data_IF_964492358941
#
_entry.id   IF_964492358941
#
_cell.length_a   1.000
_cell.length_b   1.000
_cell.length_c   1.000
_cell.angle_alpha   90.00
_cell.angle_beta   90.00
_cell.angle_gamma   90.00
#
_symmetry.space_group_name_H-M   'P 1'
#
loop_
_entity.id
_entity.type
_entity.pdbx_description
1 polymer ?
#
# COMPACT_ATOMS: atom_id res chain seq x y z
N UNK A 1 33.60 5.24 17.98
CA UNK A 1 32.49 5.01 16.93
C UNK A 1 33.02 4.83 15.65
N UNK A 2 33.19 3.77 15.09
CA UNK A 2 33.54 3.32 13.45
C UNK A 2 32.48 4.40 12.68
N UNK A 3 32.17 5.74 11.81
CA UNK A 3 31.69 6.23 10.83
C UNK A 3 31.30 5.34 9.92
N UNK A 4 30.09 5.21 9.94
CA UNK A 4 29.76 4.72 8.71
C UNK A 4 29.63 5.56 7.45
N UNK A 5 30.66 5.36 6.41
CA UNK A 5 30.83 6.32 5.89
C UNK A 5 29.91 6.47 4.30
N UNK A 6 29.17 4.92 4.69
CA UNK A 6 27.52 4.97 3.59
C UNK A 6 26.32 5.15 4.14
N UNK A 7 26.30 5.47 5.33
CA UNK A 7 24.86 6.07 5.99
C UNK A 7 24.89 7.54 5.40
N UNK A 8 23.61 8.05 4.65
CA UNK A 8 23.19 9.04 4.68
C UNK A 8 23.15 10.28 5.92
N UNK A 9 23.51 11.83 5.87
CA UNK A 9 23.13 12.47 6.84
C UNK A 9 21.84 12.61 6.98
N UNK A 10 21.04 12.49 5.87
CA UNK A 10 19.76 13.21 6.35
C UNK A 10 18.87 12.42 4.96
N UNK A 11 18.68 11.40 5.01
CA UNK A 11 17.88 10.84 4.48
C UNK A 11 17.10 9.55 5.44
N UNK A 12 16.12 9.81 5.24
CA UNK A 12 15.14 8.55 6.40
C UNK A 12 16.13 7.25 6.21
N UNK A 13 16.68 7.00 7.12
CA UNK A 13 17.42 5.44 6.77
C UNK A 13 17.31 4.42 8.72
N UNK A 14 16.60 3.18 8.55
CA UNK A 14 16.50 2.65 9.37
C UNK A 14 18.15 2.32 9.97
N UNK A 15 18.06 2.25 11.43
CA UNK A 15 19.85 1.36 11.99
C UNK A 15 20.29 0.53 11.27
N UNK A 16 19.25 -0.65 11.03
CA UNK A 16 19.60 -1.90 10.44
C UNK A 16 19.16 -2.66 9.25
N UNK A 17 19.09 -3.23 8.53
CA UNK A 17 18.68 -4.40 7.60
C UNK A 17 17.83 -3.44 6.43
N UNK A 18 16.80 -4.22 6.41
CA UNK A 18 16.44 -3.70 4.67
C UNK A 18 15.31 -2.88 4.85
N UNK A 19 15.19 -1.63 4.08
CA UNK A 19 14.12 -0.75 3.83
C UNK A 19 13.44 -0.64 2.53
N UNK A 20 12.52 -0.54 2.46
CA UNK A 20 11.33 -0.23 1.21
C UNK A 20 10.34 0.54 0.87
N UNK A 21 9.49 0.39 0.57
CA UNK A 21 8.12 1.28 0.39
C UNK A 21 7.59 1.97 1.36
N UNK A 22 7.77 3.61 1.28
CA UNK A 22 7.01 4.38 2.43
C UNK A 22 5.28 3.80 2.83
N UNK A 23 4.55 3.67 3.76
CA UNK A 23 3.74 3.53 3.85
C UNK A 23 3.40 4.01 4.72
N UNK A 24 2.06 4.17 5.23
CA UNK A 24 1.61 4.85 5.92
C UNK A 24 0.78 6.39 6.33
N UNK A 25 2.03 7.28 5.39
CA UNK A 25 2.31 8.68 5.62
C UNK A 25 0.99 9.09 6.16
N UNK A 26 1.62 9.84 7.48
CA UNK A 26 0.37 10.83 7.63
C UNK A 26 0.96 12.09 8.74
N UNK A 27 -0.19 12.82 8.91
CA UNK A 27 0.21 13.84 9.91
C UNK A 27 -0.74 13.63 11.39
N UNK A 28 -0.27 12.71 12.51
CA UNK A 28 -1.08 12.76 13.47
C UNK A 28 -0.67 13.17 14.14
N UNK A 29 -1.40 13.63 16.01
CA UNK A 29 -1.53 14.17 17.00
C UNK A 29 -0.05 14.78 16.76
N UNK A 30 0.46 16.22 16.17
CA UNK A 30 1.17 16.75 15.85
C UNK A 30 2.15 15.97 15.68
N UNK A 31 2.69 15.07 15.19
CA UNK A 31 3.69 14.39 14.71
C UNK A 31 3.34 14.45 12.63
N UNK A 32 4.64 14.06 12.23
CA UNK A 32 4.34 13.11 11.11
C UNK A 32 5.07 11.94 10.91
N UNK A 33 4.09 11.07 10.60
CA UNK A 33 4.14 9.37 10.80
C UNK A 33 4.64 8.86 9.28
N UNK A 34 5.56 8.00 9.34
CA UNK A 34 6.25 7.35 8.12
C UNK A 34 6.58 6.31 8.48
N UNK A 35 5.48 5.03 8.00
CA UNK A 35 5.55 3.79 8.46
C UNK A 35 6.62 3.41 6.92
N UNK A 36 7.24 1.99 7.01
CA UNK A 36 7.84 1.63 5.52
C UNK A 36 7.76 0.03 5.85
N UNK A 37 7.93 -0.49 4.52
CA UNK A 37 8.50 -1.64 4.52
C UNK A 37 9.70 -1.98 5.41
N UNK A 38 9.99 -3.34 6.31
CA UNK A 38 11.43 -3.55 6.92
C UNK A 38 11.77 -4.78 7.31
N UNK A 39 12.67 -5.03 7.27
CA UNK A 39 13.40 -6.47 7.62
C UNK A 39 14.60 -6.28 8.44
N UNK A 40 14.76 -6.20 10.06
CA UNK A 40 15.85 -5.66 10.89
C UNK A 40 16.71 -6.41 10.50
N UNK A 41 16.87 -7.86 10.06
CA UNK A 41 17.89 -8.83 10.10
C UNK A 41 18.71 -8.91 8.81
N UNK A 42 17.81 -8.42 7.87
CA UNK A 42 18.19 -8.56 6.27
C UNK A 42 19.97 -8.20 6.24
N UNK A 43 20.28 -9.32 5.15
CA UNK A 43 20.10 -10.50 5.09
C UNK A 43 19.37 -11.95 5.64
N UNK A 44 19.94 -11.76 6.64
CA UNK A 44 19.55 -13.12 7.62
C UNK A 44 18.54 -13.91 8.11
N UNK A 45 17.64 -12.32 8.02
CA UNK A 45 16.06 -12.44 8.36
C UNK A 45 15.05 -12.44 7.51
N UNK A 46 14.26 -13.33 7.79
CA UNK A 46 12.75 -13.53 6.66
C UNK A 46 11.82 -12.76 6.97
N UNK A 47 11.88 -12.12 8.01
CA UNK A 47 10.43 -11.23 8.59
C UNK A 47 10.29 -10.24 8.09
N UNK A 48 9.40 -9.54 7.40
CA UNK A 48 8.78 -8.51 6.52
C UNK A 48 7.83 -8.16 7.00
N UNK A 49 8.12 -6.84 7.84
CA UNK A 49 6.66 -6.02 8.43
C UNK A 49 6.73 -4.07 8.30
N UNK A 50 6.25 -4.03 8.91
CA UNK A 50 6.59 -2.10 8.83
C UNK A 50 7.27 -1.93 10.22
N UNK A 51 8.24 -1.21 9.59
CA UNK A 51 8.59 -0.10 10.45
C UNK A 51 7.89 0.85 10.28
N UNK A 52 8.69 1.78 12.15
CA UNK A 52 7.57 3.33 12.02
C UNK A 52 8.76 4.32 11.95
N UNK A 53 8.27 5.16 11.90
CA UNK A 53 9.68 6.70 12.31
C UNK A 53 8.55 7.89 12.44
N UNK A 54 9.04 8.84 13.35
CA UNK A 54 7.97 9.97 13.67
C UNK A 54 8.74 11.20 13.68
N UNK A 55 8.34 12.27 13.04
CA UNK A 55 9.38 13.21 13.17
C UNK A 55 8.27 14.85 13.24
N UNK A 56 8.74 15.40 14.15
CA UNK A 56 8.25 17.63 14.19
C UNK A 56 7.89 17.66 13.10
N UNK A 57 8.98 17.78 12.42
CA UNK A 57 9.50 18.76 11.45
C UNK A 57 9.77 18.26 10.09
N UNK A 58 9.83 16.83 9.46
CA UNK A 58 10.40 15.96 8.35
C UNK A 58 11.85 16.12 8.37
N UNK A 59 13.21 16.62 9.08
CA UNK A 59 13.71 17.01 9.14
C UNK A 59 14.55 15.58 10.27
N UNK A 60 14.27 16.22 11.44
CA UNK A 60 14.52 15.40 12.85
C UNK A 60 13.29 13.98 13.11
N UNK A 61 14.51 12.83 12.51
CA UNK A 61 13.22 11.66 13.03
C UNK A 61 13.66 10.73 13.40
N UNK A 62 13.04 10.31 15.08
CA UNK A 62 12.66 9.26 15.64
C UNK A 62 12.18 7.84 14.99
N UNK A 63 13.07 6.96 15.13
CA UNK A 63 13.03 5.14 14.67
C UNK A 63 12.45 4.55 15.69
N UNK A 64 11.42 3.75 15.57
CA UNK A 64 10.57 2.74 16.32
C UNK A 64 10.90 1.26 16.43
N UNK A 65 11.70 1.72 15.28
CA UNK A 65 12.01 -0.08 15.24
C UNK A 65 10.34 -0.52 14.17
N UNK A 66 10.53 -2.23 14.39
CA UNK A 66 9.40 -2.43 13.85
C UNK A 66 7.78 -2.60 14.52
N UNK A 67 6.76 -2.25 14.00
CA UNK A 67 5.57 -2.13 14.29
C UNK A 67 4.62 -3.23 14.55
N UNK A 68 4.79 -3.61 12.68
CA UNK A 68 3.79 -4.32 11.99
C UNK A 68 4.39 -5.57 11.62
N UNK A 69 4.20 -6.77 12.71
CA UNK A 69 4.61 -8.13 11.94
C UNK A 69 3.47 -8.75 11.68
N UNK A 70 4.52 -9.32 10.58
CA UNK A 70 4.21 -11.18 9.70
C UNK A 70 3.45 -12.22 10.78
N UNK A 71 2.15 -11.89 11.92
CA UNK A 71 2.09 -12.80 12.82
C UNK A 71 1.17 -13.32 12.91
N UNK A 72 0.18 -13.23 12.13
CA UNK A 72 -1.31 -13.74 11.47
C UNK A 72 -1.13 -14.70 10.29
N UNK A 73 -2.17 -15.39 10.04
CA UNK A 73 -2.30 -16.35 8.94
C UNK A 73 -1.68 -15.68 7.73
N UNK A 74 -3.12 -14.59 7.60
CA UNK A 74 -3.18 -13.68 6.53
C UNK A 74 -2.00 -12.87 6.08
N UNK A 75 -1.00 -12.79 6.96
CA UNK A 75 0.20 -11.77 6.65
C UNK A 75 1.59 -12.96 6.66
N UNK A 76 1.34 -14.38 6.58
CA UNK A 76 2.72 -14.93 7.36
C UNK A 76 3.76 -15.28 6.00
N UNK A 77 3.34 -14.80 5.05
CA UNK A 77 4.45 -14.50 3.78
C UNK A 77 4.98 -12.92 3.76
N UNK A 78 4.49 -11.81 4.81
CA UNK A 78 4.80 -10.35 5.05
C UNK A 78 3.61 -9.80 4.96
N UNK A 79 3.78 -8.63 5.78
CA UNK A 79 3.06 -7.37 5.79
C UNK A 79 3.63 -6.35 4.53
N UNK A 80 2.84 -6.21 3.15
CA UNK A 80 3.09 -5.70 2.14
C UNK A 80 2.73 -4.18 2.31
N UNK A 81 2.89 -3.26 1.41
CA UNK A 81 2.96 -2.11 1.31
C UNK A 81 1.12 -1.51 1.61
N UNK A 82 0.90 -0.21 1.93
CA UNK A 82 -0.34 0.33 2.35
C UNK A 82 -1.08 1.41 2.46
N UNK A 83 -1.34 2.28 3.65
CA UNK A 83 -1.71 3.64 3.38
C UNK A 83 -2.00 3.74 5.04
N UNK A 84 -1.92 5.30 5.26
CA UNK A 84 -3.07 5.45 6.66
C UNK A 84 -4.04 6.60 5.99
N UNK A 85 -5.21 6.30 6.88
CA UNK A 85 -6.12 7.17 7.30
C UNK A 85 -7.12 7.32 8.28
N UNK A 86 -6.99 8.88 9.01
CA UNK A 86 -7.70 9.39 9.81
C UNK A 86 -9.03 9.22 9.93
N UNK A 87 -9.84 8.61 10.98
CA UNK A 87 -11.02 9.36 11.16
C UNK A 87 -11.13 10.24 12.30
N UNK A 88 -11.76 11.35 11.64
CA UNK A 88 -11.67 12.33 12.89
C UNK A 88 -13.17 12.20 13.56
N UNK A 89 -12.09 11.98 15.30
CA UNK A 89 -13.36 11.74 16.14
C UNK A 89 -14.00 10.37 16.15
N UNK A 90 -13.29 9.42 15.28
CA UNK A 90 -13.69 8.09 15.29
C UNK A 90 -13.04 7.39 15.91
N UNK A 91 -12.20 7.61 17.47
CA UNK A 91 -11.33 7.36 18.57
C UNK A 91 -12.53 7.23 19.81
N UNK A 92 -12.18 6.65 20.75
CA UNK A 92 -12.71 6.90 22.50
C UNK A 92 -12.45 8.28 23.16
N UNK A 93 -13.86 8.60 23.46
CA UNK A 93 -13.77 10.47 23.64
C UNK A 93 -13.89 11.26 23.07
N UNK A 94 -14.28 11.05 21.47
CA UNK A 94 -14.32 11.48 20.24
C UNK A 94 -13.08 12.36 19.90
N UNK A 95 -11.68 11.79 20.44
CA UNK A 95 -10.27 11.48 19.82
C UNK A 95 -10.53 11.26 18.16
N UNK A 96 -9.07 11.80 17.27
CA UNK A 96 -9.00 11.42 15.68
C UNK A 96 -8.67 9.46 16.24
N UNK A 97 -8.97 8.81 15.46
CA UNK A 97 -8.51 7.32 14.84
C UNK A 97 -7.88 7.18 13.76
N UNK A 98 -6.58 6.53 14.06
CA UNK A 98 -5.56 6.69 12.82
C UNK A 98 -5.87 5.01 12.12
N UNK A 99 -6.36 4.36 11.46
CA UNK A 99 -6.50 3.63 10.18
C UNK A 99 -5.31 3.36 9.59
N UNK A 100 -4.35 2.06 10.00
CA UNK A 100 -3.48 1.88 8.53
C UNK A 100 -4.31 0.35 7.75
N UNK A 101 -4.16 0.68 6.73
CA UNK A 101 -4.58 -0.54 5.72
C UNK A 101 -3.48 -1.11 4.90
N UNK A 102 -3.35 -2.36 5.11
CA UNK A 102 -1.74 -2.80 4.23
C UNK A 102 -2.56 -4.49 3.68
N UNK A 103 -1.88 -4.61 3.47
CA UNK A 103 -2.27 -6.46 2.45
C UNK A 103 -1.12 -7.10 3.10
N UNK A 104 -2.02 -8.03 3.59
CA UNK A 104 -1.07 -9.06 3.83
C UNK A 104 -1.42 -10.69 3.01
N UNK A 105 0.52 -11.24 2.58
CA UNK A 105 0.94 -11.74 1.54
C UNK A 105 0.83 -13.15 2.40
N UNK A 106 0.45 -14.32 1.49
CA UNK A 106 0.39 -15.25 2.00
C UNK A 106 0.97 -16.05 0.89
N UNK A 107 2.30 -17.30 0.59
CA UNK A 107 2.35 -18.51 0.12
C UNK A 107 1.84 -19.99 0.38
N UNK A 108 1.27 -20.00 -0.01
CA UNK A 108 0.43 -21.51 0.01
C UNK A 108 1.84 -22.58 -0.43
N UNK A 109 1.87 -23.56 0.67
CA UNK A 109 2.92 -24.54 0.65
C UNK A 109 2.30 -25.69 -1.25
N UNK A 110 3.22 -25.84 -2.04
CA UNK A 110 2.97 -26.65 -3.25
C UNK A 110 3.65 -26.43 -4.24
N UNK A 111 3.46 -26.53 -5.33
CA UNK A 111 3.54 -26.46 -6.88
C UNK A 111 3.04 -25.58 -7.40
N UNK A 112 2.72 -23.92 -7.17
CA UNK A 112 2.19 -23.09 -7.21
C UNK A 112 2.93 -21.90 -8.04
N UNK A 113 2.35 -21.42 -9.06
CA UNK A 113 3.14 -20.55 -10.28
C UNK A 113 2.65 -19.15 -9.08
N UNK A 114 2.26 -18.78 -8.22
CA UNK A 114 2.12 -17.70 -7.62
C UNK A 114 1.40 -16.50 -8.07
N UNK A 115 0.95 -16.26 -9.07
CA UNK A 115 0.41 -15.51 -9.49
C UNK A 115 -1.13 -16.16 -10.61
N UNK A 116 -1.60 -17.27 -10.45
CA UNK A 116 -3.07 -17.52 -10.57
C UNK A 116 -3.59 -18.41 -9.74
N UNK A 117 -2.57 -19.19 -8.94
CA UNK A 117 -2.60 -20.22 -7.80
C UNK A 117 -1.87 -19.84 -6.41
N UNK A 118 -1.92 -20.33 -5.12
CA UNK A 118 -1.26 -20.33 -4.06
C UNK A 118 -0.61 -18.99 -3.48
N UNK A 119 -1.56 -18.23 -4.11
CA UNK A 119 -1.02 -16.86 -3.32
C UNK A 119 -2.42 -15.93 -2.83
N UNK A 120 -2.15 -15.66 -1.43
CA UNK A 120 -3.32 -14.73 -0.76
C UNK A 120 -3.12 -13.60 -0.59
N UNK A 121 -4.25 -12.51 -1.03
CA UNK A 121 -3.56 -11.04 -1.08
C UNK A 121 -4.99 -10.37 0.23
N UNK A 122 -4.82 -10.38 1.25
CA UNK A 122 -5.66 -10.17 2.37
C UNK A 122 -5.68 -8.49 2.30
N UNK A 123 -6.76 -7.59 2.31
CA UNK A 123 -6.86 -6.80 3.17
C UNK A 123 -7.28 -6.21 4.57
N UNK A 124 -5.58 -5.84 5.45
CA UNK A 124 -5.96 -5.84 7.11
C UNK A 124 -5.38 -4.37 7.45
N UNK A 125 -6.78 -4.03 8.55
CA UNK A 125 -6.56 -3.09 8.83
C UNK A 125 -6.32 -3.05 10.54
N UNK A 126 -4.72 -2.31 11.24
CA UNK A 126 -5.04 -1.88 12.38
C UNK A 126 -5.74 -0.55 12.53
N UNK A 127 -6.18 -0.58 13.81
CA UNK A 127 -6.47 0.72 14.46
C UNK A 127 -5.91 1.41 15.68
N UNK A 128 -5.23 2.46 15.64
CA UNK A 128 -4.71 3.37 16.76
C UNK A 128 -5.23 4.68 17.27
N UNK A 129 -4.93 4.89 18.19
CA UNK A 129 -5.22 6.81 18.80
C UNK A 129 -4.31 7.45 19.09
N UNK A 130 -3.53 7.23 19.51
CA UNK A 130 -1.91 7.56 19.59
C UNK A 130 -0.81 7.47 18.68
N UNK A 131 -1.18 6.35 17.83
CA UNK A 131 -0.37 6.28 16.79
C UNK A 131 1.11 4.91 16.61
N UNK A 132 1.06 4.86 18.06
CA UNK A 132 2.35 4.18 19.03
C UNK A 132 1.45 2.61 19.36
N UNK A 133 0.45 2.80 20.33
CA UNK A 133 -0.10 1.43 20.42
C UNK A 133 -1.06 0.82 19.84
N UNK A 134 -0.69 0.32 18.84
CA UNK A 134 -1.23 -0.84 17.67
C UNK A 134 -2.29 -1.96 18.27
N UNK A 135 -3.95 -1.68 17.81
CA UNK A 135 -4.67 -2.56 17.63
C UNK A 135 -4.22 -3.60 17.26
N UNK A 136 -5.79 -4.49 17.23
CA UNK A 136 -5.76 -6.17 16.64
C UNK A 136 -5.75 -5.69 15.53
N UNK A 137 -5.20 -6.96 14.65
CA UNK A 137 -5.46 -7.12 13.11
C UNK A 137 -6.59 -7.29 12.78
N UNK A 138 -7.73 -6.95 11.51
CA UNK A 138 -8.73 -6.84 11.57
C UNK A 138 -8.70 -7.48 9.61
N UNK A 139 -9.03 -8.82 9.38
CA UNK A 139 -8.67 -9.23 7.96
C UNK A 139 -10.24 -8.55 7.13
N UNK A 140 -10.57 -7.34 6.32
CA UNK A 140 -11.30 -6.83 5.63
C UNK A 140 -11.75 -7.43 4.39
N UNK A 141 -10.61 -7.92 3.90
CA UNK A 141 -10.75 -8.41 2.38
C UNK A 141 -9.94 -9.97 2.06
N UNK A 142 -10.43 -10.90 1.29
CA UNK A 142 -9.97 -12.41 1.10
C UNK A 142 -9.47 -12.34 -0.26
N UNK A 143 -9.08 -12.96 -1.30
CA UNK A 143 -9.20 -13.36 -2.91
C UNK A 143 -10.55 -13.42 -3.18
N UNK A 144 -11.12 -14.31 -2.35
CA UNK A 144 -12.48 -14.61 -2.97
C UNK A 144 -13.82 -12.98 -2.88
N UNK A 145 -12.73 -11.86 -2.59
CA UNK A 145 -13.90 -10.91 -2.41
C UNK A 145 -13.86 -10.05 -3.38
N UNK A 146 -12.71 -10.14 -4.01
CA UNK A 146 -12.08 -9.29 -5.61
C UNK A 146 -12.95 -9.88 -6.58
N UNK A 147 -13.00 -9.36 -7.50
CA UNK A 147 -13.97 -9.66 -9.14
C UNK A 147 -12.57 -10.60 -9.91
N UNK A 148 -13.83 -11.70 -9.64
CA UNK A 148 -13.39 -12.95 -10.85
C UNK A 148 -12.49 -12.65 -12.08
N UNK A 149 -11.98 -11.76 -12.40
CA UNK A 149 -11.22 -11.11 -13.51
C UNK A 149 -9.55 -10.98 -12.82
N UNK A 150 -9.45 -10.68 -11.46
CA UNK A 150 -8.60 -10.38 -10.84
C UNK A 150 -7.64 -12.38 -10.62
N UNK A 151 -6.11 -12.12 -10.94
CA UNK A 151 -5.56 -12.56 -10.85
C UNK A 151 -5.47 -13.29 -9.12
N UNK A 152 -4.12 -13.55 -8.30
CA UNK A 152 -3.98 -13.50 -6.90
C UNK A 152 -2.96 -12.52 -6.39
N UNK A 153 -2.57 -11.32 -7.30
CA UNK A 153 -2.32 -10.31 -7.41
C UNK A 153 -2.80 -9.09 -7.25
N UNK A 154 -3.38 -8.61 -5.69
CA UNK A 154 -4.30 -7.78 -6.05
C UNK A 154 -3.58 -7.24 -4.64
N UNK A 155 -3.20 -5.58 -4.56
CA UNK A 155 -2.52 -5.71 -3.49
C UNK A 155 -2.12 -3.96 -2.96
N UNK A 156 -1.59 -3.08 -2.37
CA UNK A 156 -0.85 -1.85 -1.63
C UNK A 156 -2.14 -0.76 -2.05
N UNK A 157 -3.25 -1.24 -0.90
CA UNK A 157 -4.32 -0.26 -0.45
C UNK A 157 -3.80 1.16 -0.48
N UNK A 158 -4.33 1.93 -1.27
CA UNK A 158 -4.66 3.63 -0.50
C UNK A 158 -5.91 4.05 -0.59
N UNK A 159 -6.10 4.20 0.69
CA UNK A 159 -7.68 4.97 1.13
C UNK A 159 -8.22 6.65 1.59
N UNK A 160 -9.15 6.70 0.82
CA UNK A 160 -9.23 8.07 0.70
C UNK A 160 -11.18 8.76 0.79
N UNK A 161 -11.62 9.73 1.02
CA UNK A 161 -12.74 9.90 1.45
C UNK A 161 -13.49 10.81 0.50
N UNK A 162 -14.14 10.74 -0.09
CA UNK A 162 -14.83 11.29 -1.57
C UNK A 162 -16.37 10.69 -1.27
N UNK A 163 -17.30 12.37 -1.13
CA UNK A 163 -18.33 12.80 -1.39
C UNK A 163 -19.35 11.87 -0.70
N UNK A 164 -19.12 11.67 0.69
CA UNK A 164 -19.21 11.34 1.93
C UNK A 164 -18.81 9.21 2.06
N UNK A 165 -18.24 9.00 1.37
CA UNK A 165 -17.87 7.32 1.13
C UNK A 165 -16.44 7.65 1.23
N UNK A 166 -16.31 6.13 1.78
CA UNK A 166 -14.79 5.64 1.93
C UNK A 166 -14.43 4.57 0.77
N UNK A 167 -13.30 5.00 -0.42
CA UNK A 167 -12.86 4.39 -1.71
C UNK A 167 -11.54 3.71 -1.24
N UNK A 168 -11.15 2.65 -1.58
CA UNK A 168 -10.00 2.11 -1.59
C UNK A 168 -9.29 1.78 -2.77
N UNK A 169 -8.01 2.03 -3.11
CA UNK A 169 -7.65 1.89 -4.56
C UNK A 169 -6.43 0.39 -4.08
N UNK A 170 -6.40 -0.71 -5.60
CA UNK A 170 -5.61 -1.97 -4.62
C UNK A 170 -5.35 -1.40 -6.50
N UNK A 171 -3.96 -1.80 -6.70
CA UNK A 171 -2.86 -2.70 -7.67
C UNK A 171 -3.12 -4.07 -7.75
N UNK A 172 -3.38 -4.15 -8.89
CA UNK A 172 -4.31 -5.52 -9.58
C UNK A 172 -3.60 -5.64 -10.67
N UNK A 173 -3.24 -7.45 -10.96
CA UNK A 173 -3.34 -8.22 -12.11
C UNK A 173 -4.31 -8.66 -12.83
N UNK A 174 -4.65 -8.81 -13.75
CA UNK A 174 -5.59 -9.86 -14.12
C UNK A 174 -5.68 -11.27 -14.66
N UNK A 175 -6.43 -11.52 -15.01
CA UNK A 175 -6.28 -12.90 -15.70
C UNK A 175 -5.56 -12.94 -17.19
N UNK A 176 -5.68 -12.07 -18.01
CA UNK A 176 -5.13 -11.79 -19.47
C UNK A 176 -3.92 -11.53 -19.02
N UNK A 177 -2.85 -11.07 -17.82
CA UNK A 177 -1.66 -10.85 -17.80
C UNK A 177 -1.75 -8.73 -18.02
N UNK A 178 -2.83 -8.37 -17.79
CA UNK A 178 -2.89 -6.89 -17.60
C UNK A 178 -2.90 -6.65 -16.10
N UNK A 179 -1.58 -5.02 -16.23
CA UNK A 179 -1.94 -4.23 -14.88
C UNK A 179 -3.22 -3.25 -14.70
N UNK A 180 -3.73 -3.34 -13.92
CA UNK A 180 -4.88 -2.54 -13.32
C UNK A 180 -5.13 -1.87 -12.08
N UNK A 181 -5.82 -0.90 -11.82
CA UNK A 181 -6.12 -0.13 -10.54
C UNK A 181 -7.41 -0.81 -10.00
N UNK A 182 -8.00 -0.94 -9.34
CA UNK A 182 -9.41 -1.96 -8.93
C UNK A 182 -9.78 -0.70 -7.99
N UNK A 183 -10.86 -0.33 -7.76
CA UNK A 183 -11.70 0.80 -6.69
C UNK A 183 -12.73 0.14 -6.04
N UNK A 184 -12.31 -0.02 -4.41
CA UNK A 184 -13.46 -0.83 -3.94
C UNK A 184 -14.43 0.70 -2.72
N UNK A 185 -15.27 0.92 -2.71
CA UNK A 185 -16.16 1.57 -1.85
C UNK A 185 -16.54 0.61 -0.56
N UNK A 186 -16.31 2.00 0.34
CA UNK A 186 -17.19 1.59 2.14
C UNK A 186 -18.05 2.75 2.35
N UNK A 187 -18.91 2.84 3.48
CA UNK A 187 -19.33 3.65 4.30
C UNK A 187 -18.99 3.45 5.17
N UNK A 188 -18.06 2.50 6.11
CA UNK A 188 -17.46 2.62 7.53
C UNK A 188 -16.39 2.40 7.43
N UNK A 189 -15.54 2.13 6.14
CA UNK A 189 -14.17 1.15 6.23
C UNK A 189 -13.93 0.17 6.49
N UNK A 190 -15.20 -0.62 6.53
CA UNK A 190 -14.87 -2.60 7.40
C UNK A 190 -15.05 -3.08 6.23
N UNK A 191 -16.35 -2.62 5.78
CA UNK A 191 -17.17 -3.57 4.51
C UNK A 191 -16.46 -2.73 3.09
N UNK A 192 -16.31 -3.26 1.95
CA UNK A 192 -15.77 -3.04 1.19
C UNK A 192 -16.40 -3.77 -0.07
N UNK A 193 -17.27 -3.10 -1.29
CA UNK A 193 -17.66 -3.46 -2.63
C UNK A 193 -16.79 -2.98 -3.80
N UNK A 194 -16.74 -3.59 -4.80
CA UNK A 194 -15.99 -2.92 -5.74
C UNK A 194 -16.68 -1.82 -6.60
N UNK A 195 -16.14 -1.21 -7.14
CA UNK A 195 -16.95 0.22 -7.35
C UNK A 195 -16.15 0.19 -8.84
N UNK A 196 -15.57 -0.30 -9.27
CA UNK A 196 -15.23 0.10 -10.49
C UNK A 196 -13.42 -0.05 -10.80
N UNK A 197 -13.19 0.01 -12.09
CA UNK A 197 -11.48 -0.28 -12.47
C UNK A 197 -10.91 0.60 -12.83
N UNK A 198 -9.82 1.07 -13.04
CA UNK A 198 -8.87 1.97 -14.01
C UNK A 198 -8.04 1.10 -14.63
N UNK A 199 -8.26 1.25 -15.84
CA UNK A 199 -7.65 0.04 -16.74
C UNK A 199 -6.64 0.72 -17.97
N UNK A 200 -5.63 0.17 -18.69
CA UNK A 200 -5.16 1.00 -19.48
C UNK A 200 -5.92 0.27 -21.10
N UNK A 201 -5.55 1.48 -22.21
CA UNK A 201 -5.89 1.44 -23.02
C UNK A 201 -5.23 0.75 -24.39
N UNK A 202 -3.91 0.32 -24.05
CA UNK A 202 -2.82 -0.75 -23.75
C UNK A 202 -1.97 -1.46 -23.45
N UNK A 203 -1.15 -2.39 -23.24
CA UNK A 203 -0.71 -3.12 -22.55
C UNK A 203 0.23 -1.82 -21.98
N UNK A 204 -0.09 -1.96 -20.77
CA UNK A 204 1.08 -0.92 -19.58
C UNK A 204 1.45 -1.56 -18.45
N UNK A 205 2.35 -3.17 -19.01
CA UNK A 205 2.86 -3.98 -17.45
C UNK A 205 1.64 -4.44 -17.23
N UNK A 206 1.87 -6.00 -16.67
CA UNK A 206 1.29 -7.35 -16.09
C UNK A 206 0.85 -6.84 -14.59
N UNK A 207 1.30 -5.56 -13.76
CA UNK A 207 0.15 -5.74 -13.01
C UNK A 207 1.08 -3.97 -12.00
N UNK A 208 0.63 -3.23 -11.31
CA UNK A 208 0.50 -1.91 -10.95
C UNK A 208 0.46 -2.13 -9.66
N UNK A 209 1.49 -1.78 -8.67
CA UNK A 209 1.87 -1.81 -7.60
C UNK A 209 1.86 -0.50 -7.09
N UNK A 210 1.68 -0.26 -5.50
CA UNK A 210 1.76 0.92 -4.94
C UNK A 210 0.65 2.56 -5.54
N UNK A 211 -0.35 1.97 -6.09
CA UNK A 211 -1.10 2.80 -6.46
C UNK A 211 -1.92 4.31 -6.20
N UNK A 212 -1.40 5.11 -6.24
CA UNK A 212 -2.02 6.47 -5.52
C UNK A 212 -2.77 7.50 -6.52
N UNK A 213 -3.38 8.02 -4.80
CA UNK A 213 -4.13 9.10 -5.66
C UNK A 213 -3.71 10.66 -5.43
N UNK A 214 -3.58 11.16 -6.40
CA UNK A 214 -2.91 12.63 -6.71
C UNK A 214 -4.07 13.62 -7.08
N UNK A 215 -4.41 14.76 -6.14
CA UNK A 215 -5.00 15.74 -6.49
C UNK A 215 -4.46 16.55 -6.50
N UNK A 216 -4.33 17.93 -7.37
CA UNK A 216 -3.05 18.62 -7.26
C UNK A 216 -3.50 19.73 -8.57
N UNK A 217 -4.21 20.59 -8.02
CA UNK A 217 -4.21 22.20 -8.94
C UNK A 217 -5.87 22.03 -9.69
N UNK A 218 -6.63 21.06 -9.01
CA UNK A 218 -8.03 20.92 -9.75
C UNK A 218 -7.89 19.34 -10.77
N UNK A 219 -6.55 19.17 -10.90
CA UNK A 219 -6.68 17.95 -11.82
C UNK A 219 -6.40 16.68 -11.07
N UNK A 220 -6.37 15.73 -11.15
CA UNK A 220 -6.40 14.02 -10.45
C UNK A 220 -5.11 13.26 -11.27
N UNK A 221 -4.05 12.32 -10.98
CA UNK A 221 -3.12 11.64 -11.52
C UNK A 221 -3.36 10.44 -10.73
N UNK A 222 -3.59 8.96 -10.85
CA UNK A 222 -2.99 8.06 -10.97
C UNK A 222 -1.73 7.83 -10.92
N UNK A 223 -0.77 7.62 -9.74
CA UNK A 223 0.55 7.17 -9.79
C UNK A 223 0.74 5.69 -9.49
N UNK A 224 1.44 4.64 -9.93
CA UNK A 224 1.83 3.51 -10.18
C UNK A 224 2.82 2.63 -10.08
N UNK A 225 3.29 1.92 -10.03
CA UNK A 225 5.05 1.28 -10.51
C UNK A 225 4.33 0.27 -11.16
N UNK A 226 4.31 0.35 -12.56
CA UNK A 226 4.14 -0.74 -13.75
C UNK A 226 5.24 -1.51 -13.68
N UNK A 227 4.88 -3.20 -13.42
CA UNK A 227 5.57 -4.41 -13.71
C UNK A 227 5.58 -5.02 -15.19
N UNK A 228 6.49 -5.61 -15.37
CA UNK A 228 6.49 -5.85 -16.78
C UNK A 228 6.80 -4.64 -18.01
N UNK A 229 6.90 -3.62 -18.16
CA UNK A 229 6.85 -2.84 -18.89
C UNK A 229 7.67 -3.52 -20.45
N UNK A 230 7.57 -3.13 -21.84
CA UNK A 230 8.23 -3.46 -22.71
C UNK A 230 9.34 -2.66 -22.95
N UNK A 231 10.74 -3.02 -23.54
CA UNK A 231 11.87 -2.01 -23.47
C UNK A 231 11.78 -1.24 -24.59
N UNK A 232 12.01 -0.15 -24.08
CA UNK A 232 12.12 1.31 -25.09
C UNK A 232 13.60 0.98 -25.83
N UNK A 233 13.25 1.92 -27.19
CA UNK A 233 14.70 2.19 -28.28
C UNK A 233 15.58 2.70 -26.86
N UNK A 234 15.26 3.91 -26.15
CA UNK A 234 15.83 4.71 -25.75
C UNK A 234 16.36 4.33 -23.99
N UNK A 235 15.56 3.40 -23.51
CA UNK A 235 15.80 2.71 -22.07
C UNK A 235 15.53 0.99 -22.09
N UNK A 236 16.77 0.60 -21.40
CA UNK A 236 16.84 -0.91 -20.92
C UNK A 236 16.22 -1.03 -19.59
N UNK A 237 15.42 -1.81 -19.20
CA UNK A 237 15.38 -2.58 -18.36
C UNK A 237 14.38 -1.89 -17.69
N UNK A 238 13.26 -1.52 -18.00
CA UNK A 238 11.74 -1.34 -17.56
C UNK A 238 10.98 -2.52 -16.89
N UNK A 239 11.65 -2.89 -16.44
CA UNK A 239 10.92 -3.84 -15.48
C UNK A 239 10.03 -3.67 -14.35
N UNK A 240 10.52 -2.37 -13.89
CA UNK A 240 10.11 -1.88 -12.34
C UNK A 240 10.33 -0.51 -12.97
N UNK A 241 9.31 0.50 -12.88
CA UNK A 241 8.88 1.78 -13.33
C UNK A 241 8.30 2.32 -11.91
N UNK A 242 8.32 3.50 -11.98
CA UNK A 242 7.66 4.77 -11.17
C UNK A 242 6.98 5.76 -11.85
N UNK A 243 5.85 5.96 -12.05
CA UNK A 243 5.57 6.72 -12.71
C UNK A 243 3.87 7.56 -12.42
N UNK A 244 2.90 8.67 -13.63
CA UNK A 244 1.91 8.58 -12.90
C UNK A 244 1.07 8.95 -14.65
N UNK A 245 -0.20 8.70 -14.26
CA UNK A 245 -1.20 9.24 -15.41
C UNK A 245 -1.73 10.33 -15.19
N UNK A 246 -2.41 11.49 -15.80
CA UNK A 246 -3.13 12.47 -15.93
C UNK A 246 -4.63 11.72 -15.95
N UNK A 247 -5.49 11.73 -14.78
CA UNK A 247 -7.11 11.47 -15.20
C UNK A 247 -7.39 12.20 -16.12
N UNK A 248 -8.52 12.38 -17.32
CA UNK A 248 -9.17 13.20 -17.63
C UNK A 248 -10.12 13.86 -16.70
N UNK A 249 -10.34 15.17 -17.09
CA UNK A 249 -11.64 16.08 -16.18
C UNK A 249 -12.80 15.44 -15.98
N UNK A 250 -13.49 14.64 -17.05
CA UNK A 250 -14.06 13.67 -16.82
C UNK A 250 -14.32 12.23 -15.91
N UNK A 251 -13.20 12.25 -16.17
CA UNK A 251 -12.96 11.03 -15.12
C UNK A 251 -12.41 11.24 -13.69
N UNK A 252 -14.00 11.22 -13.29
CA UNK A 252 -13.36 11.11 -11.68
C UNK A 252 -12.77 9.37 -11.86
N UNK A 253 -12.16 9.25 -10.51
CA UNK A 253 -11.89 7.44 -9.73
C UNK A 253 -13.39 6.88 -9.43
N UNK A 254 -14.16 8.00 -9.41
CA UNK A 254 -15.41 7.28 -8.75
C UNK A 254 -16.46 7.31 -10.25
N UNK A 255 -16.58 6.07 -10.93
CA UNK A 255 -17.67 6.11 -12.12
C UNK A 255 -16.95 6.47 -13.25
N UNK A 256 -15.70 6.00 -13.71
CA UNK A 256 -15.32 5.20 -14.91
C UNK A 256 -16.82 4.11 -15.42
N UNK A 257 -17.97 4.39 -15.83
CA UNK A 257 -18.52 3.52 -16.65
C UNK A 257 -18.44 3.41 -18.17
N UNK A 258 -17.97 2.38 -18.18
CA UNK A 258 -17.66 2.07 -20.14
C UNK A 258 -18.47 0.85 -20.71
#
# INVERSE_FOLDING_TARGET
MTTNRWRMGFHLMPPTGWVNDPNGLCYFNGLYHVFHQYSPDWPNGSERGWGHATSPDLVHWTHHGMVIHQDIPEDANGAYSGSAYIVPGGGAGGSDLLRLYYTGNVKEPGAHDYIYSGRQANEILIETTDGFNLGEKQVLLRNADYPDFCSCHVRDPKVWSQDGSLHMLLGARDMDDEGLALIMESQDGLSWTTASTVRPTSHFGFMWECPDRIALDGFEYLSFCPQGMAELPWANDLRDQSGYIPLPAAVKLIGCEH
#
